data_IF_245560277761
#
_entry.id   IF_245560277761
#
_cell.length_a   1.000
_cell.length_b   1.000
_cell.length_c   1.000
_cell.angle_alpha   90.00
_cell.angle_beta   90.00
_cell.angle_gamma   90.00
#
_symmetry.space_group_name_H-M   'P 1'
#
loop_
_entity.id
_entity.type
_entity.pdbx_description
1 polymer ?
#
# COMPACT_ATOMS: atom_id res chain seq x y z
N UNK A 1 60.53 -39.99 14.40
CA UNK A 1 59.59 -40.34 12.59
C UNK A 1 58.13 -40.22 13.23
N UNK A 2 57.33 -39.02 13.18
CA UNK A 2 57.13 -38.37 11.79
C UNK A 2 56.85 -36.87 12.62
N UNK A 3 57.52 -36.08 11.39
CA UNK A 3 56.79 -35.06 11.39
C UNK A 3 55.79 -34.47 10.35
N UNK A 4 54.59 -33.44 11.04
CA UNK A 4 54.00 -33.03 9.70
C UNK A 4 53.40 -31.43 9.92
N UNK A 5 54.29 -30.94 8.86
CA UNK A 5 53.80 -29.82 8.56
C UNK A 5 52.37 -29.40 7.90
N UNK A 6 51.74 -28.54 8.35
CA UNK A 6 50.56 -28.26 7.63
C UNK A 6 50.42 -26.52 7.54
N UNK A 7 50.73 -25.64 6.87
CA UNK A 7 50.65 -24.46 6.53
C UNK A 7 49.65 -24.28 5.33
N UNK A 8 48.36 -24.26 5.65
CA UNK A 8 47.91 -23.80 4.67
C UNK A 8 46.99 -22.37 4.71
N UNK A 9 47.34 -21.52 3.74
CA UNK A 9 47.13 -20.10 3.95
C UNK A 9 45.64 -19.84 4.12
N UNK A 10 45.07 -18.66 4.96
CA UNK A 10 43.85 -17.79 4.98
C UNK A 10 43.74 -17.25 3.43
N UNK A 11 42.75 -17.63 2.48
CA UNK A 11 42.34 -16.33 1.67
C UNK A 11 41.01 -15.89 1.95
N UNK A 12 41.73 -14.60 1.78
CA UNK A 12 40.96 -13.20 2.63
C UNK A 12 39.63 -13.54 0.91
N UNK A 13 38.07 -14.33 1.74
CA UNK A 13 37.01 -14.08 1.69
C UNK A 13 36.15 -12.48 1.28
N UNK A 14 36.27 -11.65 0.36
CA UNK A 14 36.09 -10.56 -0.23
C UNK A 14 34.71 -10.84 -0.46
N UNK A 15 33.68 -11.21 0.87
CA UNK A 15 32.59 -11.05 0.58
C UNK A 15 31.82 -9.95 -0.22
N UNK A 16 31.40 -9.60 -1.45
CA UNK A 16 30.42 -8.76 -1.88
C UNK A 16 29.22 -8.79 -1.48
N UNK A 17 29.05 -7.81 -0.60
CA UNK A 17 27.48 -7.84 -0.04
C UNK A 17 26.67 -7.49 -1.21
N UNK A 18 26.48 -8.19 -1.81
CA UNK A 18 25.35 -7.65 -3.00
C UNK A 18 24.16 -7.50 -2.06
N UNK A 19 24.06 -5.87 -1.89
CA UNK A 19 22.78 -5.60 -1.38
C UNK A 19 21.96 -5.88 -2.14
N UNK A 20 21.28 -7.36 -2.11
CA UNK A 20 19.59 -7.11 -2.39
C UNK A 20 18.90 -6.36 -2.21
N UNK A 21 18.60 -5.00 -2.74
CA UNK A 21 17.40 -4.10 -2.70
C UNK A 21 16.49 -4.90 -3.34
N UNK A 22 15.49 -5.90 -2.29
CA UNK A 22 14.08 -6.60 -2.55
C UNK A 22 13.26 -5.61 -3.23
N UNK A 23 12.75 -6.12 -4.29
CA UNK A 23 11.88 -5.12 -4.82
C UNK A 23 10.64 -4.62 -3.89
N UNK A 24 10.42 -3.71 -3.89
CA UNK A 24 9.29 -3.42 -3.09
C UNK A 24 8.21 -3.95 -3.47
N UNK A 25 7.41 -5.62 -2.14
CA UNK A 25 6.15 -5.69 -2.75
C UNK A 25 5.38 -5.05 -1.97
N UNK A 26 4.46 -5.72 -3.34
CA UNK A 26 2.82 -4.82 -2.90
C UNK A 26 1.91 -5.58 -1.60
N UNK A 27 0.95 -4.88 -1.25
CA UNK A 27 0.65 -5.15 0.26
C UNK A 27 0.02 -3.99 0.51
N UNK A 28 -0.16 -3.78 2.19
CA UNK A 28 -1.00 -2.82 2.32
C UNK A 28 0.55 -2.12 3.46
N UNK A 29 0.79 -0.73 3.11
CA UNK A 29 1.84 -0.04 3.51
C UNK A 29 1.25 1.30 4.27
N UNK A 30 1.84 1.30 5.74
CA UNK A 30 1.32 2.61 6.11
C UNK A 30 2.90 3.52 6.82
N UNK A 31 2.44 5.04 6.39
CA UNK A 31 3.69 5.80 6.22
C UNK A 31 3.15 7.11 6.87
N UNK A 32 4.19 7.78 7.90
CA UNK A 32 3.95 9.15 8.22
C UNK A 32 4.63 10.19 7.44
N UNK A 33 3.49 10.85 6.96
CA UNK A 33 3.81 12.02 5.46
C UNK A 33 3.56 13.43 5.91
N UNK A 34 4.12 14.40 5.37
CA UNK A 34 4.07 15.94 5.65
C UNK A 34 2.28 16.03 5.60
N UNK A 35 0.95 15.24 5.08
CA UNK A 35 -0.15 15.88 4.88
C UNK A 35 -0.82 15.16 6.03
N UNK A 36 0.04 13.91 7.16
CA UNK A 36 -0.67 12.77 7.90
C UNK A 36 -0.60 11.41 7.81
N UNK A 37 -1.17 10.87 8.28
CA UNK A 37 -1.25 9.32 8.27
C UNK A 37 -1.58 8.39 6.91
N UNK A 38 -0.37 7.73 5.73
CA UNK A 38 -0.83 7.45 4.29
C UNK A 38 -0.97 6.21 5.25
N UNK A 39 -2.38 5.44 4.23
CA UNK A 39 -2.65 3.68 4.52
C UNK A 39 -2.47 3.65 2.49
N UNK A 40 -1.09 2.99 2.23
CA UNK A 40 -1.56 2.62 0.98
C UNK A 40 -2.03 1.14 0.95
N UNK A 41 -2.93 1.01 -0.09
CA UNK A 41 -2.70 -0.58 -0.37
C UNK A 41 -2.99 -0.55 -2.28
N UNK A 42 -2.36 -1.99 -2.69
CA UNK A 42 -2.44 -2.38 -3.78
C UNK A 42 -3.65 -2.61 -4.12
N UNK A 43 -4.15 -2.55 -5.35
CA UNK A 43 -5.79 -2.19 -5.96
C UNK A 43 -6.05 -3.55 -6.12
N UNK A 44 -5.00 -5.01 -6.20
CA UNK A 44 -5.94 -6.29 -5.89
C UNK A 44 -6.56 -6.47 -4.47
N UNK A 45 -6.01 -5.89 -3.45
CA UNK A 45 -6.89 -5.89 -2.30
C UNK A 45 -8.00 -5.79 -2.13
N UNK A 46 -8.00 -4.31 -3.33
CA UNK A 46 -9.47 -3.90 -3.39
C UNK A 46 -10.46 -4.09 -4.10
N UNK A 47 -9.98 -4.56 -5.95
CA UNK A 47 -10.40 -4.92 -6.88
C UNK A 47 -9.68 -5.79 -7.48
N UNK A 48 -10.53 -6.36 -8.44
CA UNK A 48 -10.25 -7.38 -9.22
C UNK A 48 -9.77 -6.37 -10.81
N UNK A 49 -9.13 -7.32 -11.37
CA UNK A 49 -8.51 -6.89 -12.45
C UNK A 49 -9.47 -5.85 -13.23
N UNK A 50 -9.01 -4.97 -13.91
CA UNK A 50 -9.72 -3.59 -14.80
C UNK A 50 -11.30 -3.42 -13.92
N UNK A 51 -11.96 -3.66 -12.69
CA UNK A 51 -12.86 -2.98 -12.08
C UNK A 51 -12.75 -2.12 -10.91
N UNK A 52 -13.70 -1.22 -10.69
CA UNK A 52 -13.86 -0.82 -9.79
C UNK A 52 -14.61 -1.15 -8.78
N UNK A 53 -15.62 -1.86 -8.71
CA UNK A 53 -16.31 -2.51 -7.51
C UNK A 53 -15.50 -3.48 -6.38
N UNK A 54 -15.46 -3.33 -5.12
CA UNK A 54 -14.74 -3.61 -4.11
C UNK A 54 -15.09 -4.44 -3.99
N UNK A 55 -13.92 -5.56 -4.01
CA UNK A 55 -14.27 -7.18 -3.58
C UNK A 55 -14.58 -7.55 -2.23
N UNK A 56 -14.87 -9.33 -2.03
CA UNK A 56 -14.43 -9.41 -0.72
C UNK A 56 -13.39 -9.04 0.27
N UNK A 57 -12.33 -9.41 -0.60
CA UNK A 57 -11.01 -8.46 0.42
C UNK A 57 -10.55 -7.48 0.76
N UNK A 58 -11.11 -6.67 -0.39
CA UNK A 58 -11.33 -4.87 -0.14
C UNK A 58 -12.40 -4.70 1.07
N UNK A 59 -13.40 -5.37 1.08
CA UNK A 59 -14.79 -5.33 1.84
C UNK A 59 -14.26 -5.49 3.27
N UNK A 60 -13.48 -6.80 3.53
CA UNK A 60 -12.93 -6.80 5.02
C UNK A 60 -11.78 -5.71 5.19
N UNK A 61 -10.91 -5.18 3.88
CA UNK A 61 -9.70 -4.53 4.77
C UNK A 61 -10.62 -2.89 5.30
N UNK A 62 -11.82 -2.57 4.06
CA UNK A 62 -12.25 -1.34 4.79
C UNK A 62 -13.17 -1.37 5.32
N UNK A 63 -13.83 -2.46 6.16
CA UNK A 63 -14.21 -2.58 7.44
C UNK A 63 -13.16 -2.29 8.40
N UNK A 64 -12.31 -2.48 8.35
CA UNK A 64 -10.81 -2.10 9.16
C UNK A 64 -10.64 -0.29 9.54
N UNK A 65 -10.66 -0.24 8.11
CA UNK A 65 -10.45 1.36 7.84
C UNK A 65 -11.49 1.87 8.49
N UNK A 66 -12.42 1.77 8.19
CA UNK A 66 -13.95 2.29 8.71
C UNK A 66 -14.21 2.44 10.26
N UNK A 67 -13.55 1.17 11.29
CA UNK A 67 -13.38 1.27 12.58
C UNK A 67 -12.06 2.47 12.73
N UNK A 68 -11.09 2.16 12.39
CA UNK A 68 -10.19 3.00 12.38
C UNK A 68 -10.75 4.66 12.65
N UNK A 69 -11.24 4.87 11.42
CA UNK A 69 -12.04 6.29 11.40
C UNK A 69 -12.75 6.83 11.80
N UNK A 70 -13.35 5.82 12.34
CA UNK A 70 -14.82 6.00 13.55
C UNK A 70 -14.45 6.08 14.93
N UNK A 71 -13.36 5.17 15.25
CA UNK A 71 -13.04 4.96 16.69
C UNK A 71 -11.73 5.72 16.98
N UNK A 72 -10.83 6.05 16.38
CA UNK A 72 -9.65 7.12 15.97
C UNK A 72 -8.94 8.02 15.87
N UNK A 73 -9.89 8.69 15.19
CA UNK A 73 -9.88 10.07 14.68
C UNK A 73 -10.99 10.52 14.14
N UNK A 74 -11.17 12.02 14.54
CA UNK A 74 -12.32 12.48 13.82
C UNK A 74 -11.33 13.84 12.63
N UNK A 75 -10.39 13.26 12.22
CA UNK A 75 -9.78 13.79 10.81
C UNK A 75 -10.33 14.03 9.68
N UNK A 76 -10.27 14.48 8.35
CA UNK A 76 -10.23 14.70 7.42
C UNK A 76 -9.87 13.55 6.76
N UNK A 77 -10.47 12.95 5.48
CA UNK A 77 -9.54 12.02 4.69
C UNK A 77 -9.54 12.14 3.11
N UNK A 78 -8.56 12.11 3.22
CA UNK A 78 -8.56 11.96 1.45
C UNK A 78 -8.00 10.59 0.53
N UNK A 79 -8.72 10.32 -0.31
CA UNK A 79 -8.74 8.63 -1.29
C UNK A 79 -8.48 9.07 -2.33
N UNK A 80 -6.82 8.68 -3.11
CA UNK A 80 -6.39 8.92 -3.59
C UNK A 80 -6.08 7.43 -4.74
N UNK A 81 -6.98 7.19 -5.98
CA UNK A 81 -6.63 5.95 -7.01
C UNK A 81 -5.61 6.49 -7.69
N UNK A 82 -4.65 5.40 -8.28
CA UNK A 82 -3.58 5.72 -8.89
C UNK A 82 -3.44 4.47 -9.97
N UNK A 83 -2.96 4.63 -10.78
CA UNK A 83 -3.01 3.33 -12.07
C UNK A 83 -1.52 3.34 -12.57
N UNK A 84 -1.32 2.07 -12.99
CA UNK A 84 0.07 2.18 -13.76
C UNK A 84 0.12 2.97 -15.37
N UNK A 85 0.72 2.54 -16.60
CA UNK A 85 0.70 3.46 -17.33
C UNK A 85 0.37 2.54 -18.66
N UNK A 86 0.15 1.66 -18.26
CA UNK A 86 -0.79 1.05 -19.37
C UNK A 86 -2.11 1.10 -20.24
N UNK A 87 -2.39 1.75 -21.14
CA UNK A 87 -3.82 1.85 -21.65
C UNK A 87 -3.56 3.50 -21.91
N UNK A 88 -4.88 4.07 -22.41
CA UNK A 88 -5.11 5.42 -22.28
C UNK A 88 -5.11 6.27 -21.44
N UNK A 89 -4.90 7.66 -21.20
CA UNK A 89 -4.55 8.14 -19.44
C UNK A 89 -5.73 8.44 -19.46
N UNK A 90 -7.11 9.03 -20.79
CA UNK A 90 -8.31 9.20 -20.19
C UNK A 90 -8.95 8.50 -19.46
N UNK A 91 -8.88 6.79 -19.92
CA UNK A 91 -9.16 5.82 -19.41
C UNK A 91 -8.52 5.27 -18.00
N UNK A 92 -7.31 5.77 -18.21
CA UNK A 92 -6.60 5.57 -16.51
C UNK A 92 -7.02 6.59 -15.81
N UNK A 93 -7.22 7.81 -15.89
CA UNK A 93 -7.86 9.15 -15.04
C UNK A 93 -9.22 8.37 -14.45
N UNK A 94 -10.40 8.11 -15.49
CA UNK A 94 -11.92 7.76 -15.14
C UNK A 94 -11.56 6.73 -14.29
N UNK A 95 -10.95 5.46 -14.69
CA UNK A 95 -10.71 4.36 -13.59
C UNK A 95 -9.90 4.84 -12.47
N UNK A 96 -9.14 5.51 -11.77
CA UNK A 96 -8.47 5.90 -10.97
C UNK A 96 -9.81 6.50 -9.78
N UNK A 97 -10.16 7.73 -10.78
CA UNK A 97 -11.43 8.34 -10.17
C UNK A 97 -12.59 7.56 -9.82
N UNK A 98 -12.97 6.42 -10.30
CA UNK A 98 -14.17 5.34 -9.91
C UNK A 98 -14.02 4.35 -8.62
N UNK A 99 -12.21 3.94 -8.75
CA UNK A 99 -11.84 3.45 -7.25
C UNK A 99 -11.97 4.01 -6.09
N UNK A 100 -11.57 5.16 -6.24
CA UNK A 100 -11.39 6.63 -5.10
C UNK A 100 -12.62 6.58 -4.16
N UNK A 101 -13.69 6.80 -5.77
CA UNK A 101 -15.14 7.22 -5.39
C UNK A 101 -15.65 5.52 -4.12
N UNK A 102 -15.59 4.30 -5.00
CA UNK A 102 -16.03 3.22 -4.51
C UNK A 102 -15.82 3.19 -3.56
N UNK A 103 -14.05 3.32 -2.78
CA UNK A 103 -13.62 3.04 -1.62
C UNK A 103 -14.33 4.28 -1.03
N UNK A 104 -14.85 5.70 -0.92
CA UNK A 104 -15.50 6.43 -0.17
C UNK A 104 -16.75 5.75 0.08
N UNK A 105 -17.35 5.76 -1.01
CA UNK A 105 -18.79 4.71 -1.22
C UNK A 105 -18.65 4.09 0.10
N UNK A 106 -17.76 2.96 0.01
CA UNK A 106 -17.76 1.49 0.85
C UNK A 106 -17.44 2.48 2.21
N UNK A 107 -16.82 3.16 2.63
CA UNK A 107 -16.77 3.72 4.23
C UNK A 107 -18.16 4.75 4.50
N UNK A 108 -18.50 5.02 3.76
CA UNK A 108 -19.92 5.79 3.70
C UNK A 108 -20.98 4.53 4.08
N UNK A 109 -20.99 3.34 3.60
CA UNK A 109 -21.66 2.19 3.72
C UNK A 109 -21.40 1.58 5.40
N UNK A 110 -20.32 2.16 5.63
CA UNK A 110 -19.96 1.29 6.86
C UNK A 110 -20.14 2.50 8.49
N UNK A 111 -20.70 3.83 8.23
CA UNK A 111 -21.04 4.74 8.79
C UNK A 111 -19.86 5.93 9.18
N UNK A 112 -19.09 6.25 7.85
CA UNK A 112 -17.62 7.34 7.97
C UNK A 112 -18.48 8.24 7.09
N UNK A 113 -18.86 9.01 8.27
CA UNK A 113 -19.38 10.60 7.35
C UNK A 113 -18.60 10.91 5.82
N UNK A 114 -19.70 11.05 5.20
CA UNK A 114 -19.11 11.76 3.92
C UNK A 114 -18.60 13.15 3.78
N UNK A 115 -18.96 13.57 4.78
CA UNK A 115 -18.27 15.23 4.74
C UNK A 115 -17.01 15.09 5.13
N UNK A 116 -16.40 14.05 5.64
CA UNK A 116 -14.92 14.36 6.40
C UNK A 116 -14.06 13.47 4.99
N UNK A 117 -15.05 13.07 4.28
CA UNK A 117 -13.62 12.76 2.78
C UNK A 117 -14.04 13.06 1.48
N UNK A 118 -12.58 13.17 0.50
CA UNK A 118 -12.52 13.54 -0.73
C UNK A 118 -11.63 12.21 -1.34
N UNK A 119 -12.59 12.11 -2.63
CA UNK A 119 -11.88 11.47 -3.67
C UNK A 119 -11.27 11.98 -4.54
N UNK A 120 -10.32 11.57 -5.02
CA UNK A 120 -9.43 11.96 -6.18
C UNK A 120 -8.41 11.24 -7.04
N UNK A 121 -8.79 10.80 -8.16
CA UNK A 121 -7.89 10.28 -9.03
C UNK A 121 -6.86 10.71 -10.39
N UNK A 122 -5.68 10.18 -9.47
CA UNK A 122 -4.00 10.60 -10.25
C UNK A 122 -3.71 9.70 -11.54
N UNK A 123 -5.12 8.84 -12.10
CA UNK A 123 -4.33 7.82 -13.21
C UNK A 123 -2.89 7.65 -13.06
N UNK A 124 -2.18 7.65 -13.96
CA UNK A 124 -0.96 7.57 -14.06
C UNK A 124 0.02 8.31 -13.75
N UNK A 125 -0.26 9.57 -13.61
CA UNK A 125 0.21 10.81 -13.22
C UNK A 125 1.61 10.94 -12.08
N UNK A 126 0.93 9.88 -10.80
CA UNK A 126 1.78 10.09 -10.14
C UNK A 126 2.59 8.27 -9.50
N UNK A 127 3.83 8.23 -10.43
CA UNK A 127 3.95 6.82 -9.94
C UNK A 127 5.11 6.75 -8.65
N UNK A 128 4.81 6.10 -8.01
CA UNK A 128 6.17 5.53 -6.89
C UNK A 128 6.90 4.62 -6.98
N UNK A 129 6.68 3.71 -8.34
CA UNK A 129 8.28 2.76 -8.84
C UNK A 129 8.02 3.03 -10.44
N UNK A 130 8.91 2.18 -10.92
CA UNK A 130 9.38 2.30 -12.49
C UNK A 130 8.52 1.42 -13.15
N UNK A 131 7.52 2.02 -13.96
CA UNK A 131 6.67 1.64 -15.18
C UNK A 131 7.05 0.89 -16.21
N UNK A 132 8.41 0.48 -16.00
CA UNK A 132 8.87 -0.34 -17.54
C UNK A 132 8.90 -1.71 -16.58
N UNK A 133 9.07 -2.49 -14.96
CA UNK A 133 9.15 -2.97 -14.56
C UNK A 133 7.39 -3.75 -13.98
N UNK A 134 7.32 -4.94 -15.02
CA UNK A 134 5.80 -5.72 -13.77
C UNK A 134 5.61 -5.34 -12.34
N UNK A 135 6.73 -5.66 -11.73
CA UNK A 135 7.04 -4.99 -10.36
C UNK A 135 6.01 -3.48 -9.58
N UNK A 136 6.79 -2.71 -10.57
CA UNK A 136 6.91 -0.97 -10.62
C UNK A 136 5.59 -0.52 -10.96
N UNK A 137 4.97 -1.41 -11.90
CA UNK A 137 3.15 -1.47 -12.30
C UNK A 137 2.63 -1.66 -11.39
N UNK A 138 3.14 -2.84 -10.44
CA UNK A 138 1.77 -3.39 -9.41
C UNK A 138 1.82 -2.96 -8.54
N UNK A 139 3.21 -2.20 -8.37
CA UNK A 139 3.21 -1.22 -7.05
C UNK A 139 1.97 0.67 -7.19
N UNK A 140 2.66 0.93 -8.94
CA UNK A 140 1.95 2.11 -8.96
C UNK A 140 0.48 2.04 -9.40
N UNK A 141 -0.18 0.62 -9.33
CA UNK A 141 -1.82 0.75 -9.11
C UNK A 141 -2.22 -0.08 -7.99
N UNK A 142 -2.09 1.08 -7.07
CA UNK A 142 -2.61 1.64 -5.54
C UNK A 142 -3.77 2.65 -5.60
N UNK A 143 -4.28 2.48 -3.97
CA UNK A 143 -5.16 3.42 -3.36
C UNK A 143 -4.45 3.76 -2.25
N UNK A 144 -4.32 5.27 -1.89
CA UNK A 144 -4.01 5.90 -0.54
C UNK A 144 -5.18 6.40 -0.03
N UNK A 145 -5.48 5.97 0.79
CA UNK A 145 -5.74 6.74 2.24
C UNK A 145 -4.94 7.57 3.58
N UNK A 146 -5.44 8.66 3.47
CA UNK A 146 -4.61 9.56 4.01
C UNK A 146 -5.40 10.93 4.99
N UNK A 147 -5.22 10.24 5.94
CA UNK A 147 -5.99 10.73 7.05
C UNK A 147 -5.17 12.07 7.36
N UNK A 148 -5.70 13.50 6.91
CA UNK A 148 -5.06 14.77 7.23
C UNK A 148 -4.46 14.96 9.13
N UNK A 149 -3.45 15.84 8.70
CA UNK A 149 -2.68 16.16 9.99
C UNK A 149 -2.79 14.89 11.23
N UNK A 150 -3.08 14.31 11.05
CA UNK A 150 -2.81 13.07 11.65
C UNK A 150 -1.40 12.39 12.04
N UNK A 151 -1.51 11.70 13.25
CA UNK A 151 -0.18 11.05 13.68
C UNK A 151 -0.55 9.69 13.99
N UNK A 152 0.78 8.76 13.35
CA UNK A 152 0.85 7.27 13.60
C UNK A 152 0.07 7.07 14.85
N UNK A 153 0.98 7.45 16.18
CA UNK A 153 0.59 7.70 17.05
C UNK A 153 -0.28 7.49 18.02
N UNK A 154 -1.69 8.29 17.21
CA UNK A 154 -2.85 8.54 17.53
C UNK A 154 -3.76 7.62 16.99
N UNK A 155 -3.60 6.74 16.03
CA UNK A 155 -4.02 5.55 15.95
C UNK A 155 -4.01 4.52 16.19
N UNK A 156 -2.88 4.00 17.38
CA UNK A 156 -2.37 3.17 17.98
C UNK A 156 -1.59 2.09 17.26
N UNK A 157 -0.82 1.64 17.81
CA UNK A 157 -0.11 0.53 17.38
C UNK A 157 -0.46 -0.57 16.89
N UNK A 158 -1.46 -1.24 17.74
CA UNK A 158 -2.18 -2.43 17.88
C UNK A 158 -3.01 -2.39 16.68
N UNK A 159 -3.57 -1.30 16.20
CA UNK A 159 -4.45 -1.34 14.62
C UNK A 159 -3.15 -1.80 13.50
N UNK A 160 -2.20 -1.07 13.47
CA UNK A 160 -1.49 -1.16 12.26
C UNK A 160 -0.87 -2.05 12.36
N UNK A 161 -0.23 -3.10 13.55
CA UNK A 161 0.35 -4.20 13.84
C UNK A 161 -0.80 -5.42 13.04
N UNK A 162 -1.55 -5.23 13.49
CA UNK A 162 -2.84 -5.75 12.65
C UNK A 162 -3.11 -6.05 11.56
N UNK A 163 -3.33 -4.73 10.66
CA UNK A 163 -3.30 -4.49 9.93
C UNK A 163 -2.41 -5.42 9.04
N UNK A 164 -0.81 -4.92 9.57
CA UNK A 164 0.29 -5.42 8.93
C UNK A 164 0.13 -7.32 8.98
N UNK A 165 -0.16 -7.38 9.99
CA UNK A 165 -0.25 -9.01 10.44
C UNK A 165 -0.96 -10.37 9.45
N UNK A 166 -2.20 -9.61 9.27
CA UNK A 166 -3.23 -10.40 8.81
C UNK A 166 -2.89 -10.49 7.03
N UNK A 167 -2.42 -9.35 6.53
CA UNK A 167 -1.96 -9.20 5.31
C UNK A 167 -0.98 -10.22 4.43
N UNK A 168 -0.24 -10.43 5.45
CA UNK A 168 0.50 -11.75 5.51
C UNK A 168 0.15 -12.76 5.09
N UNK A 169 -1.06 -13.40 6.17
CA UNK A 169 -2.19 -14.38 5.92
C UNK A 169 -2.96 -14.51 4.69
N UNK A 170 -3.29 -12.72 4.13
CA UNK A 170 -3.96 -13.44 2.83
C UNK A 170 -3.36 -13.31 1.49
N UNK A 171 -2.12 -13.53 1.70
CA UNK A 171 -1.13 -14.12 0.57
C UNK A 171 -0.48 -15.50 0.88
N UNK A 172 -0.68 -16.39 1.77
CA UNK A 172 -0.56 -17.44 2.10
C UNK A 172 -1.95 -18.55 1.37
#
# INVERSE_FOLDING_TARGET
MKNRLALSGGLLALSLLAGCATPPQPGVRVSQTARGVEISSTDSILFDTGKYEVNAGGSTFLERIADLLKNKTRSNVVIEGHTDNVGRNDYNQELSELRALSVVKALVDRGVSKTRMKAIGYGASRPVADNGSEAGRRMNRRTDIIILGEKKENLGTDLLSDLKSRIKNLFQ
#
